data_IF_724808520303
#
_entry.id   IF_724808520303
#
_cell.length_a   1.000
_cell.length_b   1.000
_cell.length_c   1.000
_cell.angle_alpha   90.00
_cell.angle_beta   90.00
_cell.angle_gamma   90.00
#
_symmetry.space_group_name_H-M   'P 1'
#
loop_
_entity.id
_entity.type
_entity.pdbx_description
1 polymer ?
#
# COMPACT_ATOMS: atom_id res chain seq x y z
N UNK A 1 -7.98 61.96 -28.12
CA UNK A 1 -7.25 60.10 -28.43
C UNK A 1 -6.99 59.78 -27.16
N UNK A 2 -7.17 59.56 -26.38
CA UNK A 2 -6.98 59.52 -24.77
C UNK A 2 -8.19 58.66 -23.84
N UNK A 3 -9.18 57.65 -24.62
CA UNK A 3 -9.86 57.44 -24.05
C UNK A 3 -10.63 56.09 -24.35
N UNK A 4 -9.91 54.83 -25.05
CA UNK A 4 -9.79 53.57 -25.40
C UNK A 4 -9.08 52.83 -24.74
N UNK A 5 -8.15 53.13 -23.96
CA UNK A 5 -6.77 52.29 -23.75
C UNK A 5 -7.45 51.63 -22.23
N UNK A 6 -7.94 52.32 -21.68
CA UNK A 6 -8.70 51.84 -20.21
C UNK A 6 -9.44 50.38 -20.10
N UNK A 7 -10.29 50.33 -21.67
CA UNK A 7 -11.58 49.31 -21.42
C UNK A 7 -11.21 47.86 -21.73
N UNK A 8 -9.16 47.51 -21.80
CA UNK A 8 -8.87 46.22 -22.30
C UNK A 8 -7.74 46.01 -21.21
N UNK A 9 -7.77 46.44 -19.85
CA UNK A 9 -6.66 46.08 -19.12
C UNK A 9 -7.58 45.50 -17.88
N UNK A 10 -8.95 45.66 -18.15
CA UNK A 10 -9.22 44.95 -16.66
C UNK A 10 -9.76 43.07 -17.04
N UNK A 11 -9.55 42.93 -18.24
CA UNK A 11 -9.65 41.41 -18.53
C UNK A 11 -8.87 40.67 -18.03
N UNK A 12 -7.59 40.83 -17.80
CA UNK A 12 -6.37 40.26 -17.40
C UNK A 12 -6.10 40.07 -15.49
N UNK A 13 -6.61 39.97 -15.10
CA UNK A 13 -6.58 39.66 -13.85
C UNK A 13 -7.22 38.43 -13.44
N UNK A 14 -7.40 37.36 -14.22
CA UNK A 14 -8.02 36.15 -13.91
C UNK A 14 -7.14 35.33 -14.53
N UNK A 15 -6.78 34.24 -13.95
CA UNK A 15 -5.84 33.24 -14.02
C UNK A 15 -4.45 33.20 -13.85
N UNK A 16 -3.99 33.49 -12.73
CA UNK A 16 -3.02 32.27 -12.31
C UNK A 16 -2.34 32.67 -10.63
N UNK A 17 -3.93 31.53 -10.36
CA UNK A 17 -3.41 30.97 -9.05
C UNK A 17 -2.87 29.87 -9.22
N UNK A 18 -1.52 29.83 -9.16
CA UNK A 18 -0.96 28.53 -9.44
C UNK A 18 -1.50 27.83 -8.30
N UNK A 19 -2.48 26.08 -9.14
CA UNK A 19 -2.64 25.29 -7.63
C UNK A 19 -1.63 24.50 -7.62
N UNK A 20 -0.60 25.01 -6.78
CA UNK A 20 0.18 24.27 -5.85
C UNK A 20 -0.51 23.12 -5.33
N UNK A 21 -1.17 22.46 -5.95
CA UNK A 21 -1.11 21.52 -4.87
C UNK A 21 -0.39 20.40 -4.74
N UNK A 22 0.15 21.26 -2.89
CA UNK A 22 0.67 20.16 -2.06
C UNK A 22 0.70 18.73 -2.23
N UNK A 23 0.93 18.09 -2.93
CA UNK A 23 0.74 16.21 -2.64
C UNK A 23 1.24 16.51 -1.09
N UNK A 24 0.16 16.45 -0.36
CA UNK A 24 0.27 15.84 1.40
C UNK A 24 0.40 14.46 1.28
N UNK A 25 2.21 14.34 1.33
CA UNK A 25 2.71 12.99 1.55
C UNK A 25 2.43 12.22 3.00
N UNK A 26 1.37 11.34 3.15
CA UNK A 26 0.70 10.59 4.34
C UNK A 26 1.90 10.22 5.12
N UNK A 27 2.54 10.87 5.56
CA UNK A 27 3.60 9.91 6.70
C UNK A 27 2.88 8.60 7.32
N UNK A 28 3.47 7.64 6.68
CA UNK A 28 3.05 5.87 7.09
C UNK A 28 3.86 5.61 8.12
N UNK A 29 4.34 6.70 9.02
CA UNK A 29 5.09 6.35 10.30
C UNK A 29 4.53 4.86 11.04
N UNK A 30 5.41 3.85 11.11
CA UNK A 30 5.10 2.60 11.74
C UNK A 30 5.17 3.71 13.28
N UNK A 31 4.17 3.19 14.34
CA UNK A 31 3.87 4.03 15.23
C UNK A 31 4.53 3.05 16.31
N UNK A 32 5.24 3.43 17.32
CA UNK A 32 6.56 3.13 18.14
C UNK A 32 5.45 2.44 19.19
N UNK A 33 4.65 2.71 19.35
CA UNK A 33 3.84 2.27 20.36
C UNK A 33 2.09 2.15 20.19
N UNK A 34 1.82 0.80 19.69
CA UNK A 34 0.24 0.36 19.44
C UNK A 34 -0.51 0.87 20.42
N UNK A 35 -1.25 1.18 20.95
CA UNK A 35 -1.97 1.36 22.06
C UNK A 35 -3.27 1.81 21.28
N UNK A 36 -4.71 1.40 21.73
CA UNK A 36 -6.05 1.82 21.79
C UNK A 36 -5.93 3.22 22.58
N UNK A 37 -5.51 3.75 23.15
CA UNK A 37 -5.83 5.12 23.49
C UNK A 37 -4.66 6.01 23.39
N UNK A 38 -3.87 5.79 21.91
CA UNK A 38 -2.55 6.25 21.14
C UNK A 38 -3.26 6.76 20.10
N UNK A 39 -4.65 6.37 19.75
CA UNK A 39 -5.38 7.24 18.28
C UNK A 39 -6.12 8.47 18.51
N UNK A 40 -6.15 9.43 17.85
CA UNK A 40 -6.60 10.79 18.18
C UNK A 40 -8.25 10.32 17.59
N UNK A 41 -9.16 11.54 17.80
CA UNK A 41 -10.78 10.88 17.42
C UNK A 41 -10.85 10.76 15.92
N UNK A 42 -10.31 11.04 15.41
CA UNK A 42 -10.10 11.10 13.77
C UNK A 42 -8.81 10.64 13.12
N UNK A 43 -8.58 8.93 13.85
CA UNK A 43 -7.75 8.70 13.16
C UNK A 43 -8.20 6.63 13.53
N UNK A 44 -7.57 6.04 12.53
CA UNK A 44 -8.22 4.52 12.77
C UNK A 44 -6.58 4.08 12.49
N UNK A 45 -6.38 2.55 12.97
CA UNK A 45 -5.51 1.79 12.53
C UNK A 45 -6.12 1.28 11.49
N UNK A 46 -5.02 0.87 10.28
CA UNK A 46 -5.26 -0.20 8.95
C UNK A 46 -4.20 -1.16 9.46
N UNK A 47 -4.85 -2.66 8.91
CA UNK A 47 -3.27 -3.37 8.78
C UNK A 47 -3.61 -4.95 7.98
N UNK A 48 -2.98 -5.33 7.31
CA UNK A 48 -3.03 -6.24 7.00
C UNK A 48 -1.51 -6.82 6.82
N UNK A 49 -1.95 -8.52 5.91
CA UNK A 49 -0.57 -9.12 5.84
C UNK A 49 -0.32 -8.94 4.69
N UNK A 50 1.32 -9.27 4.34
CA UNK A 50 1.78 -9.13 3.04
C UNK A 50 2.97 -9.89 3.08
N UNK A 51 2.44 -11.28 1.79
CA UNK A 51 3.40 -12.65 1.95
C UNK A 51 3.77 -12.35 0.45
N UNK A 52 4.95 -13.13 0.53
CA UNK A 52 5.80 -13.61 -0.74
C UNK A 52 5.48 -14.99 -1.04
N UNK A 53 4.57 -15.10 -1.98
CA UNK A 53 3.77 -16.60 -2.82
C UNK A 53 5.18 -17.09 -3.58
N UNK A 54 5.21 -18.85 -3.09
CA UNK A 54 6.65 -19.64 -3.22
C UNK A 54 7.72 -18.51 -3.42
N UNK A 55 8.97 -19.45 -2.51
CA UNK A 55 10.54 -19.20 -2.55
C UNK A 55 11.47 -19.20 -3.67
N UNK A 56 10.91 -17.58 -4.21
CA UNK A 56 12.06 -17.14 -5.22
C UNK A 56 12.65 -15.88 -3.70
N UNK A 57 14.15 -16.10 -3.60
CA UNK A 57 14.77 -15.32 -3.17
C UNK A 57 15.03 -13.91 -3.76
N UNK A 58 14.14 -13.24 -4.13
CA UNK A 58 14.19 -12.07 -4.83
C UNK A 58 14.77 -10.66 -4.22
N UNK A 59 15.86 -10.71 -3.83
CA UNK A 59 16.19 -9.23 -3.48
C UNK A 59 15.42 -8.03 -4.25
N UNK A 60 14.07 -8.10 -4.07
CA UNK A 60 13.31 -6.95 -4.41
C UNK A 60 12.81 -6.19 -3.12
N UNK A 61 12.09 -4.61 -3.76
CA UNK A 61 11.46 -4.03 -2.47
C UNK A 61 10.31 -3.88 -3.35
N UNK A 62 9.30 -4.22 -2.83
CA UNK A 62 7.97 -3.95 -3.15
C UNK A 62 7.28 -2.97 -2.35
N UNK A 63 6.76 -2.11 -3.13
CA UNK A 63 6.08 -0.92 -2.50
C UNK A 63 4.41 -1.04 -3.12
N UNK A 64 3.47 -0.58 -2.04
CA UNK A 64 1.94 -0.14 -2.57
C UNK A 64 1.79 1.18 -2.12
N UNK A 65 1.68 1.82 -3.38
CA UNK A 65 0.64 2.84 -3.06
C UNK A 65 -0.40 2.90 -3.14
N UNK A 66 -1.22 4.12 -1.97
CA UNK A 66 -2.67 4.04 -1.47
C UNK A 66 -2.91 5.89 -1.75
N UNK A 67 -4.02 6.65 -1.65
CA UNK A 67 -4.35 7.68 -1.74
C UNK A 67 -6.06 7.54 -0.84
N UNK A 68 -5.98 8.64 -0.37
CA UNK A 68 -7.00 9.31 0.23
C UNK A 68 -7.76 9.77 -0.63
N UNK A 69 -8.98 8.96 -1.12
CA UNK A 69 -10.85 10.06 -1.93
C UNK A 69 -10.80 11.82 -1.56
N UNK A 70 -10.98 12.05 -0.30
CA UNK A 70 -11.76 13.16 0.29
C UNK A 70 -10.35 14.27 0.16
N UNK A 71 -8.58 14.15 0.10
CA UNK A 71 -7.87 15.15 -0.22
C UNK A 71 -7.30 14.61 -1.59
N UNK A 72 -6.74 13.32 -1.87
CA UNK A 72 -5.90 13.49 -2.63
C UNK A 72 -4.52 12.72 -1.65
N UNK A 73 -4.16 12.93 -0.51
CA UNK A 73 -3.43 12.20 0.09
C UNK A 73 -2.23 11.08 -0.06
N UNK A 74 -1.51 11.03 -0.19
CA UNK A 74 -0.72 9.51 -0.95
C UNK A 74 0.01 8.87 0.34
N UNK A 75 -0.04 7.62 0.37
CA UNK A 75 0.36 6.97 1.23
C UNK A 75 1.09 5.68 0.70
N UNK A 76 2.58 5.42 1.40
CA UNK A 76 3.21 3.75 1.05
C UNK A 76 3.60 3.32 1.51
N UNK A 77 3.18 1.79 1.34
CA UNK A 77 3.56 0.81 1.87
C UNK A 77 4.92 -0.43 1.42
N UNK A 78 5.50 -0.40 2.34
CA UNK A 78 6.88 -1.10 1.58
C UNK A 78 6.79 -2.40 2.06
N UNK A 79 7.55 -3.51 1.50
CA UNK A 79 7.71 -4.85 1.86
C UNK A 79 9.43 -5.36 1.34
N UNK A 80 10.21 -5.88 2.01
CA UNK A 80 11.22 -6.01 1.60
C UNK A 80 11.59 -7.42 2.30
N UNK A 81 11.20 -8.51 1.33
CA UNK A 81 11.62 -10.11 2.32
C UNK A 81 12.93 -10.05 2.55
N UNK A 82 13.03 -10.92 3.76
CA UNK A 82 14.30 -10.69 3.70
C UNK A 82 15.05 -10.23 4.95
N UNK A 83 14.65 -9.21 4.94
CA UNK A 83 15.61 -8.09 5.41
C UNK A 83 15.00 -7.75 6.81
N UNK A 84 14.10 -8.19 7.17
CA UNK A 84 13.12 -7.70 8.31
C UNK A 84 13.69 -8.99 9.43
N UNK A 85 14.64 -9.62 9.84
CA UNK A 85 15.44 -9.95 10.49
C UNK A 85 14.38 -10.35 12.00
N UNK A 86 13.37 -9.44 12.07
CA UNK A 86 12.83 -9.46 13.61
C UNK A 86 11.19 -9.66 13.76
N UNK A 87 10.88 -8.99 12.33
CA UNK A 87 9.39 -9.39 12.62
C UNK A 87 8.68 -11.20 12.55
N UNK A 88 8.35 -10.73 13.53
CA UNK A 88 6.77 -12.33 13.88
C UNK A 88 6.46 -12.65 12.61
N UNK A 89 7.11 -13.58 11.94
CA UNK A 89 6.47 -13.98 10.26
C UNK A 89 5.33 -14.92 10.32
N UNK A 90 4.83 -14.46 8.62
CA UNK A 90 3.55 -15.55 8.64
C UNK A 90 4.77 -16.48 7.81
N UNK A 91 4.65 -17.86 8.56
CA UNK A 91 5.46 -18.86 7.75
C UNK A 91 4.18 -20.20 7.36
N UNK A 92 3.89 -20.50 6.04
CA UNK A 92 3.64 -21.78 5.53
C UNK A 92 4.39 -22.90 5.38
N UNK A 93 4.89 -23.71 5.87
CA UNK A 93 5.77 -24.49 5.03
C UNK A 93 5.45 -25.26 3.75
N UNK A 94 4.39 -25.70 3.89
CA UNK A 94 3.26 -26.31 2.91
C UNK A 94 3.33 -25.85 1.92
N UNK A 95 2.21 -24.62 1.89
CA UNK A 95 2.24 -23.62 0.71
C UNK A 95 3.62 -22.50 0.07
N UNK A 96 4.89 -23.21 0.54
CA UNK A 96 6.09 -22.21 0.72
C UNK A 96 6.25 -20.41 0.75
N UNK A 97 5.29 -20.15 2.11
CA UNK A 97 5.04 -18.78 2.09
C UNK A 97 5.50 -18.36 3.27
N UNK A 98 5.96 -16.71 3.04
CA UNK A 98 6.70 -16.14 4.35
C UNK A 98 6.13 -14.53 4.19
N UNK A 99 5.40 -13.66 5.18
CA UNK A 99 5.48 -12.89 5.50
C UNK A 99 5.53 -11.61 6.39
N UNK A 100 4.32 -10.89 6.89
CA UNK A 100 4.26 -10.08 7.72
C UNK A 100 3.19 -9.33 8.39
N UNK A 101 2.67 -9.36 8.95
CA UNK A 101 1.80 -8.31 9.99
C UNK A 101 2.15 -6.82 9.64
N UNK A 102 1.79 -6.05 8.73
CA UNK A 102 1.83 -4.63 8.99
C UNK A 102 0.59 -3.84 9.65
N UNK A 103 0.56 -2.79 10.32
CA UNK A 103 0.02 -1.76 10.81
C UNK A 103 0.23 -0.22 10.56
N UNK A 104 -0.58 0.65 10.27
CA UNK A 104 -0.80 1.95 9.94
C UNK A 104 -1.76 3.11 10.95
N UNK A 105 -1.37 3.64 11.35
CA UNK A 105 -2.24 5.11 11.73
C UNK A 105 -2.63 5.78 10.51
N UNK A 106 -3.66 5.78 9.99
CA UNK A 106 -4.08 6.97 9.39
C UNK A 106 -5.16 8.12 9.98
N UNK A 107 -5.46 8.68 9.06
CA UNK A 107 -7.21 9.52 9.30
C UNK A 107 -8.05 8.93 8.58
N UNK A 108 -9.11 8.69 9.72
CA UNK A 108 -10.52 7.92 9.26
C UNK A 108 -10.68 8.66 7.85
N UNK A 109 -11.35 7.98 6.92
CA UNK A 109 -11.89 7.88 5.25
C UNK A 109 -11.99 7.06 4.28
N UNK A 110 -12.45 7.44 3.72
CA UNK A 110 -11.79 5.67 2.06
C UNK A 110 -10.49 6.42 1.51
N UNK A 111 -10.24 5.54 1.01
CA UNK A 111 -8.73 5.24 0.80
C UNK A 111 -8.65 3.81 -0.52
N UNK A 112 -7.67 4.16 -1.62
CA UNK A 112 -7.82 3.36 -2.31
C UNK A 112 -6.08 2.82 -2.99
N UNK A 113 -6.04 1.97 -2.48
CA UNK A 113 -4.95 1.12 -3.35
C UNK A 113 -4.65 1.73 -4.99
N UNK A 114 -3.78 2.49 -5.68
CA UNK A 114 -3.54 2.81 -7.16
C UNK A 114 -2.54 1.97 -7.48
N UNK A 115 -1.12 1.72 -7.42
CA UNK A 115 -0.61 1.81 -7.69
C UNK A 115 0.27 0.74 -7.04
N UNK A 116 0.87 0.03 -7.80
CA UNK A 116 2.56 -0.66 -6.61
C UNK A 116 3.76 -0.42 -7.83
N UNK A 117 4.66 -0.79 -7.27
CA UNK A 117 6.03 -0.88 -7.61
C UNK A 117 7.12 -1.97 -7.65
N UNK A 118 7.94 -2.69 -8.14
CA UNK A 118 8.52 -3.24 -7.61
C UNK A 118 10.17 -3.19 -7.84
N UNK A 119 10.88 -3.12 -7.12
CA UNK A 119 12.49 -2.61 -7.54
C UNK A 119 13.05 -3.52 -7.21
N UNK A 120 14.14 -3.77 -7.94
CA UNK A 120 15.21 -5.04 -7.96
C UNK A 120 16.30 -4.58 -8.25
N UNK A 121 17.50 -4.35 -7.54
CA UNK A 121 19.20 -4.52 -7.99
C UNK A 121 19.69 -5.67 -7.96
N UNK A 122 20.03 -5.74 -9.45
CA UNK A 122 20.85 -7.03 -9.80
C UNK A 122 22.13 -6.46 -11.11
N UNK A 123 23.14 -6.84 -10.56
CA UNK A 123 24.32 -6.58 -11.93
C UNK A 123 24.64 -6.07 -11.67
N UNK A 124 24.63 -4.65 -11.18
CA UNK A 124 25.06 -3.08 -11.52
C UNK A 124 24.04 -2.47 -12.39
N UNK A 125 22.59 -2.65 -11.95
CA UNK A 125 21.75 -2.13 -12.76
C UNK A 125 20.61 -2.31 -11.27
N UNK A 126 19.24 -1.39 -12.00
CA UNK A 126 17.78 -1.16 -11.39
C UNK A 126 16.92 -1.97 -12.13
N UNK A 127 15.87 -2.36 -12.44
CA UNK A 127 14.53 -3.04 -12.68
C UNK A 127 13.61 -2.06 -11.88
N UNK A 128 12.53 -1.52 -12.25
CA UNK A 128 11.32 -1.22 -12.58
C UNK A 128 10.35 -1.57 -12.65
N UNK A 129 9.48 -1.92 -12.09
CA UNK A 129 8.01 -2.85 -12.61
C UNK A 129 6.63 -2.15 -11.92
N UNK A 130 6.41 -1.58 -12.40
CA UNK A 130 4.84 -0.53 -12.25
C UNK A 130 3.75 -1.05 -13.57
N UNK A 131 2.39 -1.00 -12.84
CA UNK A 131 1.43 -1.13 -13.83
C UNK A 131 1.58 0.03 -14.51
N UNK A 132 0.85 0.11 -16.14
CA UNK A 132 1.13 0.76 -16.93
C UNK A 132 -0.53 1.44 -16.60
N UNK A 133 -1.27 1.05 -16.37
CA UNK A 133 -2.32 1.85 -16.02
C UNK A 133 -2.93 2.23 -14.20
N UNK A 134 -3.38 3.04 -13.80
CA UNK A 134 -3.61 3.14 -12.26
C UNK A 134 -4.68 2.02 -12.01
N UNK A 135 -4.46 1.42 -11.09
CA UNK A 135 -6.29 0.88 -10.46
C UNK A 135 -6.64 1.22 -9.41
N UNK A 136 -8.15 0.27 -9.11
CA UNK A 136 -8.22 0.94 -7.54
C UNK A 136 -8.73 -0.37 -6.69
N UNK A 137 -8.42 0.05 -5.66
CA UNK A 137 -8.49 -1.57 -4.67
C UNK A 137 -8.98 -0.92 -3.65
N UNK A 138 -10.36 -0.41 -3.37
CA UNK A 138 -10.59 0.52 -1.98
C UNK A 138 -10.76 -0.44 -0.52
N UNK A 139 -10.76 0.82 0.14
CA UNK A 139 -10.57 0.11 2.41
C UNK A 139 -10.96 1.22 2.79
N UNK A 140 -11.47 0.90 3.96
CA UNK A 140 -12.00 1.88 4.68
C UNK A 140 -10.70 2.28 6.18
N UNK A 141 -10.66 3.54 6.32
CA UNK A 141 -10.78 3.55 7.57
C UNK A 141 -11.29 4.33 8.27
N UNK A 142 -11.78 3.35 9.40
CA UNK A 142 -12.57 3.78 10.59
C UNK A 142 -12.04 4.38 11.94
N UNK A 143 -12.76 5.60 12.65
CA UNK A 143 -12.33 6.26 13.68
C UNK A 143 -12.50 5.27 14.92
N UNK A 144 -11.20 5.55 15.71
CA UNK A 144 -11.03 4.61 16.60
C UNK A 144 -11.29 3.33 16.53
N UNK A 145 -10.74 2.74 15.34
CA UNK A 145 -10.88 1.39 15.36
C UNK A 145 -9.68 0.98 14.63
N UNK A 146 -9.24 -0.75 14.68
CA UNK A 146 -8.49 -1.28 14.11
C UNK A 146 -8.98 -2.33 12.70
N UNK A 147 -8.90 -1.55 11.74
CA UNK A 147 -9.70 -2.38 10.29
C UNK A 147 -8.28 -3.28 9.81
N UNK A 148 -8.48 -4.56 9.92
CA UNK A 148 -8.27 -5.54 8.67
C UNK A 148 -9.21 -5.41 7.56
N UNK A 149 -7.67 -5.18 6.52
CA UNK A 149 -8.12 -5.12 5.65
C UNK A 149 -7.69 -6.47 4.52
N UNK A 150 -6.83 -7.21 4.98
CA UNK A 150 -6.90 -8.67 4.42
C UNK A 150 -5.57 -8.73 3.76
N UNK A 151 -4.87 -9.74 2.76
CA UNK A 151 -3.84 -10.13 2.73
C UNK A 151 -3.56 -9.92 1.46
N UNK A 152 -2.08 -9.46 1.07
CA UNK A 152 -1.82 -9.25 -0.18
C UNK A 152 -0.70 -10.03 -0.48
N UNK A 153 -0.56 -10.79 -1.37
CA UNK A 153 -0.07 -11.95 -1.73
C UNK A 153 0.72 -11.36 -3.46
N UNK A 154 2.08 -11.88 -3.22
CA UNK A 154 3.17 -11.03 -4.04
C UNK A 154 3.81 -12.70 -4.92
N UNK A 155 3.32 -12.40 -6.05
CA UNK A 155 4.07 -13.80 -6.94
C UNK A 155 4.92 -13.64 -7.51
N UNK A 156 6.47 -13.70 -7.62
CA UNK A 156 6.91 -13.23 -8.54
C UNK A 156 6.89 -13.99 -9.83
N UNK A 157 6.89 -13.36 -11.17
CA UNK A 157 7.31 -13.45 -12.68
C UNK A 157 8.56 -13.75 -13.03
N UNK A 158 8.72 -15.12 -13.44
CA UNK A 158 10.10 -15.40 -13.75
C UNK A 158 10.47 -15.41 -15.29
N UNK A 159 10.71 -14.59 -16.13
CA UNK A 159 11.56 -14.65 -17.11
C UNK A 159 12.77 -15.81 -17.73
N UNK A 160 13.54 -15.21 -18.51
CA UNK A 160 14.82 -16.26 -18.96
C UNK A 160 15.50 -14.76 -19.62
N UNK A 161 16.48 -15.02 -19.82
CA UNK A 161 17.69 -13.71 -19.94
C UNK A 161 17.82 -14.21 -21.62
N UNK A 162 18.88 -13.80 -22.54
CA UNK A 162 19.54 -14.31 -23.35
C UNK A 162 20.51 -15.28 -23.26
N UNK A 163 21.01 -15.19 -22.22
CA UNK A 163 21.56 -16.75 -21.83
C UNK A 163 21.13 -17.49 -21.19
N UNK A 164 19.93 -17.79 -21.17
CA UNK A 164 18.83 -19.05 -20.74
C UNK A 164 18.70 -18.23 -18.99
N UNK A 165 19.40 -17.60 -18.31
CA UNK A 165 18.99 -17.43 -16.90
C UNK A 165 18.07 -17.06 -16.36
N UNK A 166 17.32 -18.22 -15.34
CA UNK A 166 16.19 -17.02 -14.64
C UNK A 166 16.20 -15.56 -14.30
N UNK A 167 15.69 -14.60 -14.63
CA UNK A 167 15.18 -13.67 -14.17
C UNK A 167 14.25 -12.60 -13.96
N UNK A 168 14.26 -11.84 -13.02
CA UNK A 168 12.85 -11.36 -12.43
C UNK A 168 12.34 -10.72 -13.95
N UNK A 169 10.94 -10.83 -14.30
CA UNK A 169 10.25 -10.48 -15.14
C UNK A 169 8.93 -10.05 -14.87
N UNK A 170 8.38 -9.69 -13.72
CA UNK A 170 7.30 -9.04 -12.96
C UNK A 170 7.05 -9.20 -11.39
N UNK A 171 6.02 -8.91 -11.23
CA UNK A 171 5.15 -9.80 -9.85
C UNK A 171 3.86 -9.98 -10.88
N UNK A 172 2.92 -10.79 -10.01
CA UNK A 172 1.38 -10.58 -9.84
C UNK A 172 0.99 -10.32 -8.52
N UNK A 173 -0.07 -9.71 -7.90
CA UNK A 173 -0.90 -9.45 -6.33
C UNK A 173 -1.87 -9.75 -6.49
N UNK A 174 -1.97 -11.39 -5.78
CA UNK A 174 -3.17 -11.54 -5.12
C UNK A 174 -3.79 -10.71 -4.21
N UNK A 175 -4.98 -10.74 -4.16
CA UNK A 175 -5.56 -9.72 -2.89
C UNK A 175 -6.46 -11.37 -2.21
N UNK A 176 -6.38 -11.49 -1.06
CA UNK A 176 -7.07 -12.63 -0.25
C UNK A 176 -7.52 -12.00 1.61
N UNK A 177 -8.13 -12.95 2.06
CA UNK A 177 -8.26 -12.74 3.34
C UNK A 177 -8.04 -14.38 4.08
N UNK A 178 -7.32 -13.97 5.26
CA UNK A 178 -6.75 -14.86 6.61
C UNK A 178 -7.30 -14.51 7.99
N UNK A 179 -8.18 -13.69 8.69
CA UNK A 179 -8.46 -13.41 9.43
C UNK A 179 -8.18 -14.30 10.78
N UNK A 180 -8.39 -15.11 10.48
CA UNK A 180 -7.75 -16.64 11.49
C UNK A 180 -6.43 -16.69 11.74
N UNK A 181 -6.14 -16.12 10.58
CA UNK A 181 -4.20 -16.34 11.16
C UNK A 181 -3.96 -14.68 11.32
N UNK A 182 -4.23 -14.11 10.62
CA UNK A 182 -3.43 -12.54 10.82
C UNK A 182 -4.00 -12.14 11.39
N UNK A 183 -5.78 -11.71 12.17
CA UNK A 183 -6.19 -11.35 13.88
C UNK A 183 -5.14 -11.79 15.15
N UNK A 184 -4.67 -12.96 15.51
CA UNK A 184 -4.01 -13.23 16.64
C UNK A 184 -2.37 -13.14 16.19
N UNK A 185 -1.72 -12.90 15.51
CA UNK A 185 -0.56 -12.15 14.52
C UNK A 185 0.01 -11.19 15.40
N UNK A 186 -1.19 -9.99 14.86
CA UNK A 186 -1.54 -9.03 15.12
C UNK A 186 -1.12 -8.57 16.35
N UNK A 187 -2.32 -9.12 17.10
CA UNK A 187 -2.72 -9.19 18.74
C UNK A 187 -1.60 -9.47 19.15
N UNK A 188 -0.79 -10.33 19.36
CA UNK A 188 0.69 -11.10 19.59
C UNK A 188 1.10 -9.84 19.11
N UNK A 189 1.49 -9.23 17.92
CA UNK A 189 2.52 -7.92 18.17
C UNK A 189 2.22 -6.58 18.49
N UNK A 190 0.92 -6.74 19.44
CA UNK A 190 0.54 -5.07 19.62
C UNK A 190 -0.87 -5.67 21.02
N UNK A 191 0.04 -6.11 21.87
CA UNK A 191 -0.75 -6.90 23.34
C UNK A 191 -1.63 -5.81 23.83
N UNK A 192 -1.10 -4.45 23.69
CA UNK A 192 -2.06 -3.53 24.28
C UNK A 192 -3.35 -3.18 23.89
N UNK A 193 -3.57 -3.93 22.71
CA UNK A 193 -4.74 -2.91 21.81
C UNK A 193 -6.08 -4.09 21.75
N UNK A 194 -6.80 -3.07 22.39
CA UNK A 194 -8.31 -3.80 22.68
C UNK A 194 -9.10 -5.28 21.81
N UNK A 195 -9.03 -5.99 21.67
CA UNK A 195 -9.76 -6.81 20.36
C UNK A 195 -11.02 -6.08 20.39
N UNK A 196 -12.00 -5.97 21.08
CA UNK A 196 -13.32 -5.36 21.07
C UNK A 196 -13.60 -3.93 19.44
N UNK A 197 -11.71 -3.32 19.62
CA UNK A 197 -11.80 -2.56 18.76
C UNK A 197 -11.59 -2.69 16.81
N UNK A 198 -11.32 -4.30 16.78
CA UNK A 198 -10.90 -4.74 15.39
C UNK A 198 -12.50 -5.08 14.81
N UNK A 199 -12.01 -4.51 13.54
CA UNK A 199 -13.64 -4.43 12.54
C UNK A 199 -12.62 -5.33 10.86
N UNK A 200 -13.36 -6.13 11.06
CA UNK A 200 -13.14 -6.82 9.29
C UNK A 200 -13.48 -6.15 8.24
N UNK A 201 -12.88 -6.03 7.50
CA UNK A 201 -13.52 -4.72 6.31
C UNK A 201 -12.59 -5.47 5.45
N UNK A 202 -12.05 -6.29 4.82
CA UNK A 202 -11.01 -7.30 3.92
C UNK A 202 -11.29 -6.67 2.53
N UNK A 203 -10.43 -5.96 1.97
CA UNK A 203 -10.21 -5.55 0.89
C UNK A 203 -10.81 -6.38 -0.52
N UNK A 204 -11.75 -5.87 -1.53
CA UNK A 204 -12.07 -6.37 -2.77
C UNK A 204 -11.43 -6.27 -3.90
N UNK A 205 -11.57 -6.90 -4.59
CA UNK A 205 -10.97 -6.83 -5.99
C UNK A 205 -11.07 -4.94 -6.47
N UNK A 206 -11.67 -4.58 -6.41
CA UNK A 206 -12.12 -3.39 -7.25
C UNK A 206 -12.15 -3.37 -8.50
N UNK A 207 -11.68 -2.58 -9.21
CA UNK A 207 -11.14 -2.33 -10.44
C UNK A 207 -9.92 -2.88 -11.68
N UNK A 208 -8.93 -3.78 -10.26
CA UNK A 208 -7.58 -4.11 -10.54
C UNK A 208 -7.70 -4.98 -11.61
N UNK A 209 -6.62 -4.46 -12.72
CA UNK A 209 -6.62 -5.87 -13.74
C UNK A 209 -6.23 -7.39 -13.79
N UNK A 210 -7.26 -8.55 -14.14
CA UNK A 210 -6.71 -9.76 -13.26
C UNK A 210 -5.68 -10.32 -13.96
N UNK A 211 -4.51 -9.05 -14.64
CA UNK A 211 -3.46 -9.54 -15.12
C UNK A 211 -2.43 -9.59 -13.99
N UNK A 212 -3.10 -8.08 -12.98
CA UNK A 212 -2.30 -7.46 -12.28
C UNK A 212 -2.73 -8.49 -10.85
N UNK A 213 -3.76 -8.76 -10.44
CA UNK A 213 -4.46 -9.04 -9.10
C UNK A 213 -5.26 -10.57 -9.85
N UNK A 214 -4.86 -11.74 -9.48
CA UNK A 214 -5.52 -13.29 -9.56
C UNK A 214 -6.30 -13.19 -8.03
N UNK A 215 -7.46 -13.22 -7.91
CA UNK A 215 -8.49 -13.59 -6.73
C UNK A 215 -8.48 -15.31 -6.63
N UNK A 216 -8.52 -15.58 -5.84
CA UNK A 216 -8.97 -16.69 -4.54
C UNK A 216 -9.72 -17.17 -3.41
#
# INVERSE_FOLDING_TARGET
MAQRILSRLLLLIVLTTPLTGCVNYLYSGTPVDFSSNSLKPNEGFVFMSLVQGQHWNVNAIYSFYFRNEADGGIGKITYTPGLLGNEKTIRNKAANEKGTVKSYTLPAGQYHFYKFSIIQGQYGGYHDWEPKEEFSIPFTVRPGRATYIGEITMSPVIGRSLFGLPVLAGGVFTISSNPGRDIPLFTKKFPKINPQIIVQEPMRSGDAPPEIVRFR
#
